data_IF_815091714372
#
_entry.id   IF_815091714372
#
_cell.length_a   1.000
_cell.length_b   1.000
_cell.length_c   1.000
_cell.angle_alpha   90.00
_cell.angle_beta   90.00
_cell.angle_gamma   90.00
#
_symmetry.space_group_name_H-M   'P 1'
#
loop_
_entity.id
_entity.type
_entity.pdbx_description
1 polymer ?
#
# COMPACT_ATOMS: atom_id res chain seq x y z
N UNK A 1 -102.06 45.41 -3.86
CA UNK A 1 -101.76 45.35 -5.29
C UNK A 1 -100.35 45.51 -5.51
N UNK A 2 -99.18 44.57 -6.31
CA UNK A 2 -97.82 44.19 -6.86
C UNK A 2 -96.81 44.59 -5.72
N UNK A 3 -96.33 44.10 -5.31
CA UNK A 3 -95.27 42.73 -5.79
C UNK A 3 -93.86 44.05 -6.41
N UNK A 4 -92.58 42.99 -5.98
CA UNK A 4 -91.16 42.26 -6.17
C UNK A 4 -90.56 43.83 -6.31
N UNK A 5 -88.79 43.68 -6.31
CA UNK A 5 -88.09 42.52 -6.12
C UNK A 5 -86.61 43.59 -5.84
N UNK A 6 -85.44 43.37 -4.65
CA UNK A 6 -85.05 42.09 -4.10
C UNK A 6 -84.46 41.20 -5.26
N UNK A 7 -82.77 41.59 -5.03
CA UNK A 7 -81.75 41.00 -5.66
C UNK A 7 -80.73 41.63 -5.56
N UNK A 8 -79.32 41.16 -5.49
CA UNK A 8 -77.96 41.42 -5.05
C UNK A 8 -77.63 41.59 -3.49
N UNK A 9 -77.27 40.91 -2.67
CA UNK A 9 -76.43 40.81 -1.65
C UNK A 9 -75.64 39.48 -1.41
N UNK A 10 -75.98 38.13 -2.28
CA UNK A 10 -75.74 36.72 -2.13
C UNK A 10 -74.15 36.10 -2.31
N UNK A 11 -73.69 37.20 -3.69
CA UNK A 11 -72.67 37.14 -4.65
C UNK A 11 -71.26 36.80 -4.11
N UNK A 12 -71.43 38.23 -3.34
CA UNK A 12 -69.81 38.51 -2.86
C UNK A 12 -68.72 37.39 -2.09
N UNK A 13 -69.81 37.01 -0.72
CA UNK A 13 -69.05 36.54 0.27
C UNK A 13 -68.26 35.03 0.07
N UNK A 14 -68.80 34.61 -1.24
CA UNK A 14 -68.52 32.98 -1.17
C UNK A 14 -66.96 32.95 -2.28
N UNK A 15 -66.71 33.90 -2.88
CA UNK A 15 -65.76 33.89 -3.80
C UNK A 15 -63.96 33.81 -2.58
N UNK A 16 -64.22 35.00 -1.92
CA UNK A 16 -63.06 35.46 -1.40
C UNK A 16 -62.50 34.36 -0.21
N UNK A 17 -63.43 33.25 0.52
CA UNK A 17 -63.06 32.10 1.14
C UNK A 17 -62.37 31.19 0.52
N UNK A 18 -62.69 31.03 -1.14
CA UNK A 18 -62.00 30.11 -1.51
C UNK A 18 -60.74 30.56 -1.98
N UNK A 19 -60.42 31.87 -2.12
CA UNK A 19 -58.88 32.39 -2.80
C UNK A 19 -58.12 31.80 -1.45
N UNK A 20 -58.48 32.59 -0.33
CA UNK A 20 -58.12 32.33 0.80
C UNK A 20 -57.25 31.00 1.22
N UNK A 21 -57.89 29.88 0.85
CA UNK A 21 -57.63 28.88 1.33
C UNK A 21 -56.48 27.93 0.08
N UNK A 22 -56.74 28.29 -0.86
CA UNK A 22 -55.84 28.26 -2.42
C UNK A 22 -54.36 28.87 -1.99
N UNK A 23 -54.07 30.06 -1.12
CA UNK A 23 -53.13 30.89 -1.19
C UNK A 23 -52.90 29.95 0.35
N UNK A 24 -52.88 29.97 1.48
CA UNK A 24 -52.47 29.12 2.02
C UNK A 24 -52.25 27.78 1.94
N UNK A 25 -52.88 27.11 1.02
CA UNK A 25 -52.28 25.52 0.80
C UNK A 25 -50.69 25.98 0.08
N UNK A 26 -50.56 27.06 -1.04
CA UNK A 26 -49.81 26.84 -1.95
C UNK A 26 -48.62 27.59 -1.39
N UNK A 27 -48.73 28.48 -0.19
CA UNK A 27 -48.18 28.71 1.18
C UNK A 27 -46.98 27.82 1.61
N UNK A 28 -48.22 26.59 2.39
CA UNK A 28 -47.58 25.35 3.04
C UNK A 28 -46.81 24.42 1.95
N UNK A 29 -47.07 24.35 0.99
CA UNK A 29 -46.64 23.50 -0.08
C UNK A 29 -45.05 23.94 -0.46
N UNK A 30 -44.43 25.63 -0.48
CA UNK A 30 -43.72 26.11 -0.96
C UNK A 30 -42.58 26.00 0.55
N UNK A 31 -43.08 25.87 1.50
CA UNK A 31 -42.84 26.33 3.25
C UNK A 31 -42.04 24.54 3.08
N UNK A 32 -42.27 23.64 2.61
CA UNK A 32 -41.96 22.58 2.77
C UNK A 32 -41.48 21.58 2.01
N UNK A 33 -40.77 22.05 0.62
CA UNK A 33 -40.08 22.39 -0.08
C UNK A 33 -38.82 22.32 0.20
N UNK A 34 -38.38 23.02 1.13
CA UNK A 34 -36.81 22.95 1.92
C UNK A 34 -36.71 22.33 3.17
N UNK A 35 -37.15 20.91 2.91
CA UNK A 35 -36.54 20.02 3.88
C UNK A 35 -35.11 19.18 3.52
N UNK A 36 -33.99 19.83 3.71
CA UNK A 36 -33.01 18.92 3.55
C UNK A 36 -32.09 18.89 1.84
N UNK A 37 -31.94 20.03 1.52
CA UNK A 37 -30.72 19.89 0.20
C UNK A 37 -29.76 20.34 1.80
N UNK A 38 -29.17 19.30 2.19
CA UNK A 38 -28.04 19.41 3.41
C UNK A 38 -27.22 19.21 2.00
N UNK A 39 -26.54 20.32 1.52
CA UNK A 39 -25.24 20.25 0.84
C UNK A 39 -24.39 19.67 1.68
N UNK A 40 -24.08 18.25 1.57
CA UNK A 40 -23.04 17.72 2.24
C UNK A 40 -21.63 18.43 1.55
N UNK A 41 -21.19 19.53 2.28
CA UNK A 41 -19.70 20.14 2.21
C UNK A 41 -19.16 19.00 2.79
N UNK A 42 -18.56 17.99 2.19
CA UNK A 42 -17.37 17.64 2.85
C UNK A 42 -16.07 19.01 2.97
N UNK A 43 -16.09 19.06 4.20
CA UNK A 43 -15.46 19.81 4.99
C UNK A 43 -13.75 20.00 4.62
N UNK A 44 -13.15 20.60 4.12
CA UNK A 44 -12.47 20.62 3.26
C UNK A 44 -11.19 19.75 3.50
N UNK A 45 -11.38 18.64 3.81
CA UNK A 45 -10.77 17.72 4.53
C UNK A 45 -8.68 17.01 4.72
N UNK A 46 -8.19 17.89 5.02
CA UNK A 46 -7.22 17.58 4.97
C UNK A 46 -6.41 15.95 4.55
N UNK A 47 -5.45 15.77 3.64
CA UNK A 47 -4.86 14.21 3.48
C UNK A 47 -3.95 13.79 4.53
N UNK A 48 -4.03 13.07 5.40
CA UNK A 48 -3.02 12.80 6.11
C UNK A 48 -1.60 12.36 5.35
N UNK A 49 -0.51 13.10 5.55
CA UNK A 49 0.54 13.03 4.87
C UNK A 49 1.15 11.80 5.39
N UNK A 50 2.23 11.20 4.79
CA UNK A 50 2.85 9.92 5.70
C UNK A 50 4.11 10.40 6.97
N UNK A 51 4.62 11.53 6.38
CA UNK A 51 5.22 12.29 7.77
C UNK A 51 4.55 12.66 8.58
N UNK A 52 3.02 12.67 9.00
CA UNK A 52 2.22 13.60 9.89
C UNK A 52 2.26 12.37 10.77
N UNK A 53 2.05 13.00 11.97
CA UNK A 53 2.04 12.79 13.32
C UNK A 53 0.45 11.71 13.39
N UNK A 54 -0.38 10.40 13.48
CA UNK A 54 -1.68 9.96 13.67
C UNK A 54 -1.54 9.91 15.47
N UNK A 55 -2.85 10.46 15.86
CA UNK A 55 -3.15 10.65 16.85
C UNK A 55 -4.53 9.36 17.01
N UNK A 56 -4.57 8.97 19.04
CA UNK A 56 -5.32 8.16 19.35
C UNK A 56 -6.27 8.22 18.79
N UNK A 57 -7.00 9.61 18.73
CA UNK A 57 -8.03 9.89 18.45
C UNK A 57 -8.32 9.68 16.89
N UNK A 58 -7.73 9.80 15.88
CA UNK A 58 -7.88 9.37 14.12
C UNK A 58 -7.81 7.68 13.85
N UNK A 59 -6.87 7.04 15.08
CA UNK A 59 -6.91 5.98 14.81
C UNK A 59 -8.20 5.13 15.59
N UNK A 60 -8.81 5.46 16.88
CA UNK A 60 -9.92 4.73 16.97
C UNK A 60 -11.11 5.60 16.15
N UNK A 61 -11.29 6.76 15.35
CA UNK A 61 -11.88 7.32 13.88
C UNK A 61 -12.17 5.95 12.87
N UNK A 62 -10.71 5.29 12.11
CA UNK A 62 -10.50 4.64 11.35
C UNK A 62 -10.95 3.05 11.84
N UNK A 63 -10.49 2.69 12.93
CA UNK A 63 -10.97 1.53 13.27
C UNK A 63 -12.48 1.10 13.66
N UNK A 64 -13.27 2.10 13.79
CA UNK A 64 -14.84 2.73 14.04
C UNK A 64 -15.39 2.59 12.86
N UNK A 65 -14.51 2.69 11.54
CA UNK A 65 -15.09 2.35 10.35
C UNK A 65 -15.08 0.73 9.87
N UNK A 66 -14.10 0.61 10.16
CA UNK A 66 -13.46 -1.20 9.85
C UNK A 66 -14.98 -2.10 10.67
N UNK A 67 -14.83 -1.74 12.28
CA UNK A 67 -16.03 -2.12 12.76
C UNK A 67 -16.97 -2.32 12.25
N UNK A 68 -17.44 -1.04 11.27
CA UNK A 68 -19.00 -1.09 10.71
C UNK A 68 -19.34 -1.48 9.30
N UNK A 69 -18.18 -2.72 8.66
CA UNK A 69 -18.03 -3.28 8.21
C UNK A 69 -17.86 -4.74 8.45
N UNK A 70 -18.52 -5.83 7.96
CA UNK A 70 -18.23 -7.28 8.26
C UNK A 70 -16.94 -7.86 7.60
N UNK A 71 -16.65 -8.62 8.37
CA UNK A 71 -15.14 -9.12 7.90
C UNK A 71 -14.78 -9.12 6.53
N UNK A 72 -15.61 -10.24 6.01
CA UNK A 72 -15.94 -10.91 4.47
C UNK A 72 -15.83 -9.97 3.82
N UNK A 73 -16.23 -8.46 4.11
CA UNK A 73 -16.98 -7.41 3.09
C UNK A 73 -16.06 -5.95 3.35
N UNK A 74 -14.86 -6.48 3.85
CA UNK A 74 -13.73 -5.15 3.15
C UNK A 74 -13.53 -5.03 1.70
N UNK A 75 -13.39 -4.00 1.16
CA UNK A 75 -12.90 -4.47 -0.13
C UNK A 75 -11.33 -4.78 -0.16
N UNK A 76 -10.68 -5.42 -0.84
CA UNK A 76 -9.38 -5.46 -0.80
C UNK A 76 -8.64 -4.28 -1.13
N UNK A 77 -7.50 -3.70 -0.72
CA UNK A 77 -6.81 -3.00 -0.35
C UNK A 77 -5.78 -2.91 -1.98
N UNK A 78 -5.57 -1.92 -2.59
CA UNK A 78 -4.73 -2.07 -3.39
C UNK A 78 -3.05 -2.23 -3.10
N UNK A 79 -2.41 -3.02 -3.78
CA UNK A 79 -0.48 -2.98 -3.52
C UNK A 79 -0.43 -1.67 -3.71
N UNK A 80 0.66 -1.27 -3.20
CA UNK A 80 1.28 -0.22 -2.90
C UNK A 80 3.00 0.13 -3.11
N UNK A 81 3.37 -1.23 -2.39
CA UNK A 81 4.80 -1.76 -2.68
C UNK A 81 4.81 -2.72 -4.27
N UNK A 82 5.54 -1.60 -5.06
CA UNK A 82 5.87 -2.07 -6.53
C UNK A 82 6.91 -3.21 -6.46
N UNK A 83 6.76 -4.61 -7.69
CA UNK A 83 7.33 -5.65 -7.45
C UNK A 83 8.96 -5.23 -7.70
N UNK A 84 9.46 -5.93 -7.70
CA UNK A 84 11.08 -5.83 -8.81
C UNK A 84 10.58 -5.46 -10.25
N UNK A 85 11.45 -4.30 -10.68
CA UNK A 85 11.53 -4.16 -12.61
C UNK A 85 11.29 -5.75 -12.96
N UNK A 86 10.57 -5.62 -13.92
CA UNK A 86 10.66 -7.26 -14.73
C UNK A 86 10.82 -6.38 -16.52
N UNK A 87 12.05 -6.75 -16.74
CA UNK A 87 12.03 -6.26 -18.39
C UNK A 87 12.63 -7.00 -19.61
N UNK A 88 11.16 -7.41 -20.31
CA UNK A 88 11.19 -8.36 -21.50
C UNK A 88 13.24 -8.19 -22.35
N UNK A 89 13.43 -9.35 -22.31
CA UNK A 89 14.89 -9.75 -22.85
C UNK A 89 14.73 -8.93 -24.28
N UNK A 90 13.48 -8.64 -25.06
CA UNK A 90 13.39 -8.25 -26.09
C UNK A 90 13.11 -6.64 -26.29
N UNK A 91 12.88 -5.98 -24.98
CA UNK A 91 13.21 -4.84 -24.82
C UNK A 91 14.62 -3.54 -25.53
N UNK A 92 13.67 -2.83 -26.38
CA UNK A 92 14.84 -2.26 -27.05
C UNK A 92 14.74 -0.64 -26.83
N UNK A 93 14.78 0.02 -25.47
CA UNK A 93 14.69 1.03 -24.71
C UNK A 93 16.00 1.21 -23.95
N UNK A 94 16.78 1.96 -23.96
CA UNK A 94 18.00 2.27 -23.12
C UNK A 94 17.44 2.17 -21.91
N UNK A 95 18.76 1.37 -21.41
CA UNK A 95 18.44 1.34 -19.51
C UNK A 95 17.89 2.82 -19.29
N UNK A 96 18.92 3.71 -19.04
CA UNK A 96 18.54 4.88 -18.68
C UNK A 96 17.34 5.29 -18.71
N UNK A 97 16.36 5.37 -19.75
CA UNK A 97 14.82 5.51 -20.08
C UNK A 97 14.48 4.27 -19.60
N UNK A 98 14.54 3.16 -19.28
CA UNK A 98 13.71 2.14 -18.65
C UNK A 98 13.71 2.48 -17.78
N UNK A 99 14.85 2.94 -16.20
CA UNK A 99 14.58 3.33 -15.21
C UNK A 99 14.19 4.48 -14.77
N UNK A 100 14.38 5.31 -15.70
CA UNK A 100 13.37 6.74 -15.80
C UNK A 100 11.93 5.98 -15.97
N UNK A 101 11.67 5.68 -16.80
CA UNK A 101 10.07 4.68 -16.39
C UNK A 101 9.54 4.17 -15.22
N UNK A 102 11.00 3.24 -14.74
CA UNK A 102 10.01 2.19 -13.15
C UNK A 102 10.00 3.64 -11.96
N UNK A 103 11.02 4.71 -12.23
CA UNK A 103 10.95 5.40 -11.59
C UNK A 103 9.29 6.21 -11.09
N UNK A 104 9.39 6.83 -12.48
CA UNK A 104 7.86 7.55 -12.89
C UNK A 104 6.69 6.57 -12.61
N UNK A 105 6.83 5.11 -12.61
CA UNK A 105 5.57 4.22 -12.57
C UNK A 105 5.49 4.14 -10.71
N UNK A 106 6.77 4.11 -10.16
CA UNK A 106 6.45 3.97 -8.72
C UNK A 106 6.17 4.87 -8.12
N UNK A 107 6.47 6.47 -8.07
CA UNK A 107 6.07 7.63 -7.70
C UNK A 107 4.29 7.60 -7.50
N UNK A 108 3.49 7.38 -9.41
CA UNK A 108 2.38 7.60 -8.80
C UNK A 108 1.57 6.29 -8.18
N UNK A 109 2.15 5.56 -7.89
CA UNK A 109 1.80 4.16 -6.83
C UNK A 109 1.24 4.05 -5.76
N UNK A 110 1.83 5.36 -5.38
CA UNK A 110 1.36 5.84 -3.64
C UNK A 110 0.21 6.80 -3.63
N UNK A 111 0.06 7.84 -4.99
CA UNK A 111 -0.98 8.79 -4.76
C UNK A 111 -2.25 8.36 -4.55
N UNK A 112 -3.03 8.84 -3.50
CA UNK A 112 -4.29 8.72 -2.78
C UNK A 112 -5.38 8.68 -3.78
N UNK A 113 -5.23 9.31 -4.92
CA UNK A 113 -6.19 9.23 -6.20
C UNK A 113 -6.33 8.04 -7.10
N UNK A 114 -4.81 7.73 -7.13
CA UNK A 114 -4.87 6.43 -8.01
C UNK A 114 -5.44 4.86 -7.15
N UNK A 115 -5.28 5.31 -5.75
CA UNK A 115 -5.55 4.22 -4.60
C UNK A 115 -6.94 4.42 -4.79
N UNK A 116 -7.48 5.42 -4.89
CA UNK A 116 -9.02 5.83 -4.28
C UNK A 116 -9.62 5.51 -6.08
N UNK A 117 -9.54 5.57 -7.07
CA UNK A 117 -10.09 4.91 -7.94
C UNK A 117 -10.01 3.45 -7.99
N UNK A 118 -9.56 2.86 -7.30
CA UNK A 118 -9.03 1.32 -7.40
C UNK A 118 -9.90 0.59 -6.19
N UNK A 119 -9.86 1.47 -5.37
CA UNK A 119 -10.16 0.58 -3.67
C UNK A 119 -11.46 1.19 -3.77
N UNK A 120 -12.37 0.26 -3.57
CA UNK A 120 -14.08 0.06 -3.03
C UNK A 120 -15.04 1.00 -4.31
N UNK A 121 -14.79 0.40 -5.54
CA UNK A 121 -15.46 0.67 -6.76
C UNK A 121 -16.98 0.39 -6.41
N UNK A 122 -17.79 1.47 -6.02
CA UNK A 122 -19.03 1.07 -6.10
C UNK A 122 -19.65 0.64 -5.11
N UNK A 123 -18.69 0.52 -3.86
CA UNK A 123 -18.89 -0.92 -2.60
C UNK A 123 -19.53 0.12 -1.62
N UNK A 124 -21.12 -0.03 -1.30
CA UNK A 124 -22.02 0.33 -0.89
C UNK A 124 -22.09 0.64 0.33
N UNK A 125 -21.20 -0.30 1.17
CA UNK A 125 -21.06 -0.69 3.17
C UNK A 125 -19.92 -0.04 3.20
N UNK A 126 -18.77 0.21 2.50
CA UNK A 126 -17.77 1.15 2.55
C UNK A 126 -18.55 2.53 2.72
N UNK A 127 -19.40 2.46 1.43
CA UNK A 127 -19.58 4.21 1.47
C UNK A 127 -20.24 4.45 2.66
N UNK A 128 -21.13 3.64 2.87
CA UNK A 128 -22.54 3.59 4.83
C UNK A 128 -21.85 4.06 5.32
N UNK A 129 -20.14 2.97 5.82
CA UNK A 129 -19.30 3.19 6.64
C UNK A 129 -18.87 4.87 7.16
N UNK A 130 -17.82 4.84 6.14
CA UNK A 130 -17.55 6.23 6.13
C UNK A 130 -18.29 7.28 6.41
N UNK A 131 -19.77 7.64 5.65
CA UNK A 131 -20.64 8.53 5.73
C UNK A 131 -21.31 8.66 7.49
N UNK A 132 -21.36 7.16 8.06
CA UNK A 132 -21.55 7.43 9.39
C UNK A 132 -20.40 7.89 10.29
N UNK A 133 -19.52 8.43 9.62
CA UNK A 133 -17.90 8.52 10.66
C UNK A 133 -17.45 10.24 10.16
N UNK A 134 -18.09 10.89 8.78
CA UNK A 134 -18.03 11.80 8.83
C UNK A 134 -16.69 11.90 7.99
N UNK A 135 -16.29 10.61 7.07
CA UNK A 135 -14.65 10.27 6.57
C UNK A 135 -14.76 9.86 5.20
N UNK A 136 -14.06 10.74 4.77
CA UNK A 136 -13.83 10.57 3.36
C UNK A 136 -13.20 8.97 2.91
N UNK A 137 -13.48 9.04 1.66
CA UNK A 137 -12.51 7.42 1.25
C UNK A 137 -11.38 8.22 1.04
N UNK A 138 -10.24 8.86 0.18
CA UNK A 138 -9.55 9.77 0.33
C UNK A 138 -8.74 10.12 1.77
N UNK A 139 -9.04 10.32 2.65
CA UNK A 139 -8.84 10.09 4.14
C UNK A 139 -8.82 8.81 4.57
N UNK A 140 -10.04 7.72 4.69
CA UNK A 140 -9.64 7.01 4.71
C UNK A 140 -8.65 5.41 4.25
N UNK A 141 -7.98 5.78 2.86
CA UNK A 141 -7.00 5.50 2.59
C UNK A 141 -5.73 6.46 2.77
N UNK A 142 -5.44 7.69 2.94
CA UNK A 142 -4.46 8.29 3.82
C UNK A 142 -4.36 7.65 5.19
N UNK A 143 -5.20 7.73 5.86
CA UNK A 143 -4.74 6.65 7.25
C UNK A 143 -4.66 5.23 7.28
N UNK A 144 -4.73 4.32 6.29
CA UNK A 144 -4.27 3.61 6.24
C UNK A 144 -3.01 2.96 5.29
N UNK A 145 -2.67 4.37 4.37
CA UNK A 145 -1.23 4.38 4.30
C UNK A 145 -0.49 4.69 5.67
N UNK A 146 -0.88 6.01 6.08
CA UNK A 146 -0.05 6.05 6.98
C UNK A 146 0.37 5.26 8.31
N UNK A 147 -0.73 4.87 8.68
CA UNK A 147 -0.63 3.65 9.98
C UNK A 147 0.04 2.11 8.91
N UNK A 148 -0.30 1.71 7.72
CA UNK A 148 0.23 0.48 7.14
C UNK A 148 2.16 1.00 6.91
N UNK A 149 2.31 1.80 7.29
CA UNK A 149 3.65 2.45 6.69
C UNK A 149 4.32 2.25 7.72
N UNK A 150 3.39 2.82 9.33
CA UNK A 150 3.83 2.74 10.29
C UNK A 150 4.36 1.65 10.93
N UNK A 151 3.16 0.35 10.34
CA UNK A 151 3.21 -1.22 10.62
C UNK A 151 4.41 -1.72 9.95
N UNK A 152 4.97 -1.55 8.64
CA UNK A 152 5.72 -1.76 8.09
C UNK A 152 7.07 -1.44 8.72
N UNK A 153 7.06 -0.04 9.03
CA UNK A 153 8.13 0.32 9.62
C UNK A 153 8.65 -0.62 10.72
N UNK A 154 7.30 -0.93 11.89
CA UNK A 154 7.81 -1.75 12.88
C UNK A 154 8.15 -2.99 12.43
N UNK A 155 7.85 -3.66 11.45
CA UNK A 155 8.75 -4.99 10.81
C UNK A 155 9.74 -4.71 10.54
N UNK A 156 10.83 -4.25 10.40
CA UNK A 156 12.49 -3.58 9.58
C UNK A 156 12.64 -4.21 10.94
N UNK A 157 14.38 -5.37 10.46
CA UNK A 157 15.10 -5.37 11.30
C UNK A 157 16.11 -4.28 12.03
N UNK A 158 16.82 -4.40 13.16
CA UNK A 158 17.81 -3.75 13.31
C UNK A 158 18.94 -3.26 12.75
N UNK A 159 19.65 -4.15 11.60
CA UNK A 159 20.44 -4.03 10.96
C UNK A 159 19.98 -3.14 9.70
N UNK A 160 18.58 -3.42 9.37
CA UNK A 160 18.39 -2.22 7.94
C UNK A 160 18.41 -0.82 8.39
N UNK A 161 19.52 -0.37 7.96
CA UNK A 161 19.18 1.42 8.32
C UNK A 161 19.25 1.67 6.89
N UNK A 162 17.58 2.39 6.95
CA UNK A 162 16.81 3.03 5.86
C UNK A 162 18.21 4.01 4.78
N UNK A 163 18.56 4.72 5.52
CA UNK A 163 19.75 5.90 4.88
C UNK A 163 20.92 4.86 3.97
N UNK A 164 21.62 4.06 5.14
CA UNK A 164 22.61 3.40 4.01
C UNK A 164 21.83 2.46 2.95
N UNK A 165 20.75 2.38 2.96
CA UNK A 165 19.95 2.09 2.25
C UNK A 165 19.73 2.51 0.79
N UNK A 166 19.09 3.73 1.00
CA UNK A 166 18.74 4.70 0.58
C UNK A 166 20.37 4.96 -0.60
N UNK A 167 20.99 5.71 0.03
CA UNK A 167 22.40 5.72 -0.22
C UNK A 167 23.42 4.89 -0.99
N UNK A 168 23.29 3.39 -1.10
CA UNK A 168 23.43 2.96 -1.66
C UNK A 168 22.58 2.34 -2.98
N UNK A 169 21.62 2.47 -2.57
CA UNK A 169 20.65 2.36 -4.15
C UNK A 169 20.78 3.51 -4.97
N UNK A 170 20.60 4.51 -4.41
CA UNK A 170 20.97 5.65 -5.25
C UNK A 170 22.30 5.48 -6.12
N UNK A 171 23.27 4.97 -5.94
CA UNK A 171 24.56 5.12 -6.17
C UNK A 171 24.27 3.97 -7.45
N UNK A 172 23.59 2.99 -7.11
CA UNK A 172 23.45 2.04 -8.29
C UNK A 172 22.46 2.38 -9.38
N UNK A 173 21.08 3.27 -8.93
CA UNK A 173 20.14 3.71 -9.69
C UNK A 173 21.28 4.69 -10.72
N UNK A 174 21.84 5.52 -10.41
CA UNK A 174 23.01 6.43 -11.10
C UNK A 174 23.52 5.79 -12.07
N UNK A 175 24.28 4.62 -11.73
CA UNK A 175 25.13 3.64 -12.66
C UNK A 175 24.30 3.36 -13.86
N UNK A 176 22.90 2.91 -13.75
CA UNK A 176 22.20 1.91 -14.80
C UNK A 176 21.95 2.95 -15.62
N UNK A 177 21.22 4.86 -14.74
CA UNK A 177 21.02 5.61 -15.93
C UNK A 177 22.25 6.49 -16.36
N UNK A 178 23.51 6.31 -16.43
CA UNK A 178 24.55 6.35 -17.27
C UNK A 178 24.83 5.10 -17.81
N UNK A 179 24.08 3.88 -18.04
CA UNK A 179 24.13 3.15 -19.58
C UNK A 179 22.86 3.36 -20.57
N UNK A 180 23.51 3.96 -21.80
CA UNK A 180 22.58 4.26 -22.31
C UNK A 180 22.54 3.43 -23.69
N UNK A 181 23.33 1.80 -23.66
CA UNK A 181 22.46 0.82 -24.07
C UNK A 181 21.25 0.26 -24.59
N UNK A 182 21.14 -0.57 -25.56
CA UNK A 182 19.82 -0.65 -25.20
C UNK A 182 18.96 -2.36 -24.40
N UNK A 183 18.54 -2.39 -23.43
CA UNK A 183 18.41 -3.59 -23.20
C UNK A 183 18.97 -4.57 -23.88
N UNK A 184 17.91 -5.17 -24.72
CA UNK A 184 17.84 -6.18 -25.50
C UNK A 184 19.71 -6.50 -26.17
N UNK A 185 20.12 -5.27 -26.31
CA UNK A 185 21.44 -5.69 -26.60
C UNK A 185 22.80 -6.42 -25.62
N UNK A 186 22.16 -6.18 -24.62
CA UNK A 186 23.29 -7.06 -23.60
C UNK A 186 23.31 -8.35 -23.90
N UNK A 187 24.62 -9.28 -23.07
CA UNK A 187 24.15 -10.31 -23.16
C UNK A 187 23.52 -11.03 -21.82
N UNK A 188 23.35 -12.31 -21.61
CA UNK A 188 22.40 -13.27 -20.66
C UNK A 188 22.50 -12.34 -19.36
N UNK A 189 24.43 -12.81 -19.28
CA UNK A 189 24.50 -12.18 -17.99
C UNK A 189 24.60 -10.99 -17.71
N UNK A 190 24.86 -9.87 -18.42
CA UNK A 190 24.75 -8.48 -18.21
C UNK A 190 23.19 -7.92 -17.79
N UNK A 191 22.51 -8.98 -18.87
CA UNK A 191 21.18 -8.57 -17.93
C UNK A 191 20.35 -8.59 -17.23
N UNK A 192 21.05 -9.93 -16.20
CA UNK A 192 20.35 -10.69 -15.09
C UNK A 192 20.99 -9.66 -14.12
N UNK A 193 22.64 -9.17 -14.44
CA UNK A 193 23.03 -8.33 -13.25
C UNK A 193 22.28 -6.77 -13.50
N UNK A 194 22.04 -6.74 -14.30
CA UNK A 194 21.15 -5.20 -14.85
C UNK A 194 19.45 -5.03 -14.11
N UNK A 195 19.13 -6.67 -14.61
CA UNK A 195 17.93 -6.78 -13.66
C UNK A 195 17.94 -6.68 -12.34
N UNK A 196 19.16 -6.86 -11.55
CA UNK A 196 19.29 -7.62 -9.86
C UNK A 196 19.78 -6.14 -9.70
N UNK A 197 20.43 -5.31 -10.31
CA UNK A 197 20.88 -3.70 -9.94
C UNK A 197 19.52 -3.26 -10.04
N UNK A 198 18.80 -3.31 -11.09
CA UNK A 198 17.38 -2.19 -10.69
C UNK A 198 16.36 -2.55 -9.59
N UNK A 199 16.58 -3.47 -9.25
CA UNK A 199 16.02 -3.75 -7.83
C UNK A 199 15.82 -2.95 -7.02
N UNK A 200 17.30 -2.49 -6.99
CA UNK A 200 17.16 -1.12 -5.91
C UNK A 200 16.05 0.11 -6.45
N UNK A 201 15.56 0.14 -7.58
CA UNK A 201 14.95 1.42 -7.91
C UNK A 201 13.58 1.20 -6.83
N UNK A 202 13.00 0.47 -6.88
CA UNK A 202 11.34 -0.58 -5.65
C UNK A 202 12.34 -0.34 -4.70
N UNK A 203 13.65 -0.80 -4.03
CA UNK A 203 13.94 -0.75 -3.03
C UNK A 203 14.33 0.63 -2.24
N UNK A 204 14.47 1.12 -3.05
CA UNK A 204 15.07 3.00 -2.52
C UNK A 204 13.47 3.39 -2.24
N UNK A 205 12.82 3.18 -3.46
CA UNK A 205 11.23 3.73 -3.23
C UNK A 205 10.49 3.20 -1.87
N UNK A 206 11.09 1.97 -1.87
CA UNK A 206 9.88 1.87 -0.51
C UNK A 206 11.14 2.35 0.71
N UNK A 207 12.15 2.00 0.93
CA UNK A 207 12.88 3.09 1.71
C UNK A 207 12.67 4.31 1.87
N UNK A 208 12.55 4.85 0.76
CA UNK A 208 11.98 6.51 0.89
C UNK A 208 10.56 6.86 1.77
N UNK A 209 9.69 6.10 1.94
CA UNK A 209 8.66 6.27 2.05
C UNK A 209 8.49 5.72 3.40
N UNK A 210 9.22 4.72 4.01
CA UNK A 210 9.40 4.12 5.81
C UNK A 210 9.98 5.25 6.16
N UNK A 211 11.56 5.83 5.59
CA UNK A 211 12.29 6.97 6.16
C UNK A 211 11.46 8.27 6.39
N UNK A 212 10.43 8.20 5.84
CA UNK A 212 9.22 9.61 5.90
C UNK A 212 8.46 9.16 7.54
N UNK A 213 7.79 8.42 7.99
CA UNK A 213 7.50 7.73 9.00
C UNK A 213 7.73 8.24 10.32
N UNK A 214 6.68 9.12 10.77
CA UNK A 214 7.25 9.70 12.29
C UNK A 214 7.32 8.87 13.12
N UNK A 215 8.45 8.58 14.45
CA UNK A 215 8.68 7.57 15.47
C UNK A 215 7.31 7.20 16.58
N UNK A 216 6.59 8.24 16.66
CA UNK A 216 5.34 8.59 16.98
C UNK A 216 3.82 7.54 16.59
N UNK A 217 4.17 7.45 15.44
CA UNK A 217 2.92 6.69 14.73
C UNK A 217 3.65 4.97 14.67
N UNK A 218 5.22 4.97 14.52
CA UNK A 218 5.13 3.73 15.08
C UNK A 218 5.07 2.82 16.51
N UNK A 219 5.27 3.95 17.93
CA UNK A 219 4.74 3.71 18.55
C UNK A 219 2.73 3.17 18.83
N UNK A 220 2.72 4.13 18.05
CA UNK A 220 1.19 4.32 18.20
C UNK A 220 0.77 2.47 17.56
N UNK A 221 1.11 2.20 16.73
CA UNK A 221 0.71 1.02 16.11
C UNK A 221 1.45 -0.33 16.58
N UNK A 222 2.66 -0.22 17.41
CA UNK A 222 3.27 -1.30 18.32
C UNK A 222 2.59 -1.05 19.82
N UNK A 223 1.43 0.26 20.63
CA UNK A 223 0.83 -0.17 21.27
C UNK A 223 -0.88 -0.86 21.22
N UNK A 224 -0.96 -0.94 19.46
CA UNK A 224 -2.55 -1.39 19.06
C UNK A 224 -2.04 -2.56 18.07
N UNK A 225 -1.19 -3.16 18.23
CA UNK A 225 -0.65 -4.14 17.24
C UNK A 225 -1.77 -5.49 17.31
N UNK A 226 -2.16 -5.98 18.15
CA UNK A 226 -2.95 -7.09 18.43
C UNK A 226 -4.64 -6.30 17.57
N UNK A 227 -4.78 -5.49 17.51
CA UNK A 227 -6.05 -5.15 16.60
C UNK A 227 -6.16 -4.55 15.59
N UNK A 228 -4.67 -4.00 15.00
CA UNK A 228 -4.21 -3.44 13.70
C UNK A 228 -3.92 -4.90 13.07
N UNK A 229 -2.86 -5.65 13.20
CA UNK A 229 -2.71 -6.92 12.30
C UNK A 229 -4.03 -7.85 11.86
N UNK A 230 -5.32 -7.54 12.39
CA UNK A 230 -6.58 -8.27 11.70
C UNK A 230 -6.72 -7.22 11.15
N UNK A 231 -6.90 -6.20 10.81
CA UNK A 231 -7.66 -5.15 9.84
C UNK A 231 -6.59 -3.99 8.84
N UNK A 232 -5.33 -4.51 9.12
CA UNK A 232 -4.38 -3.32 8.29
C UNK A 232 -4.40 -5.28 6.87
N UNK A 233 -4.27 -4.39 5.38
CA UNK A 233 -3.77 -5.15 4.57
C UNK A 233 -2.33 -5.64 4.55
N UNK A 234 -2.36 -7.76 4.37
CA UNK A 234 -1.60 -8.39 4.37
C UNK A 234 0.07 -7.58 4.00
N UNK A 235 0.37 -6.84 3.15
CA UNK A 235 1.57 -6.30 2.55
C UNK A 235 1.80 -5.25 3.74
N UNK A 236 1.53 -4.63 4.54
CA UNK A 236 1.97 -3.96 5.55
C UNK A 236 2.15 -4.98 6.80
N UNK A 237 1.83 -6.28 6.72
CA UNK A 237 1.85 -6.58 8.25
C UNK A 237 3.40 -7.92 7.88
N UNK A 238 4.10 -7.14 7.23
CA UNK A 238 5.71 -8.44 6.68
C UNK A 238 6.72 -6.74 6.46
N UNK A 239 7.75 -7.52 6.55
CA UNK A 239 8.86 -6.39 6.20
C UNK A 239 8.86 -6.35 4.78
N UNK A 240 9.17 -4.91 4.00
CA UNK A 240 8.41 -4.37 2.85
C UNK A 240 9.77 -4.63 2.13
N UNK A 241 11.21 -4.79 2.64
CA UNK A 241 12.31 -4.92 2.06
C UNK A 241 12.33 -6.32 1.75
N UNK A 242 12.32 -7.55 2.15
CA UNK A 242 12.64 -8.72 2.17
C UNK A 242 11.91 -9.53 0.65
N UNK A 243 11.42 -9.09 0.33
CA UNK A 243 10.77 -9.14 -1.26
C UNK A 243 11.95 -8.81 -2.35
N UNK A 244 12.80 -7.78 -2.23
CA UNK A 244 13.48 -6.86 -3.25
C UNK A 244 15.18 -7.35 -2.51
N UNK A 245 15.72 -8.13 -1.72
CA UNK A 245 17.11 -7.87 -0.91
C UNK A 245 17.28 -9.96 -1.66
N UNK A 246 18.41 -9.95 -2.19
CA UNK A 246 19.08 -10.92 -2.12
C UNK A 246 19.88 -12.07 -1.29
N UNK A 247 18.65 -12.87 -1.31
CA UNK A 247 18.88 -13.88 0.14
C UNK A 247 20.26 -14.26 0.54
N UNK A 248 20.43 -14.01 -0.77
CA UNK A 248 21.73 -14.74 -0.24
C UNK A 248 22.89 -13.77 0.09
N UNK A 249 22.61 -12.37 -0.48
CA UNK A 249 23.74 -11.84 0.08
C UNK A 249 23.46 -10.83 1.30
N UNK A 250 22.19 -10.95 1.90
CA UNK A 250 21.73 -10.13 3.05
C UNK A 250 21.48 -11.12 4.19
N UNK A 251 21.25 -12.57 4.20
CA UNK A 251 20.97 -13.42 5.09
C UNK A 251 22.16 -15.20 5.01
N UNK A 252 23.03 -15.23 4.29
CA UNK A 252 23.64 -15.87 3.75
C UNK A 252 22.86 -16.98 2.90
N UNK A 253 23.61 -18.16 3.05
CA UNK A 253 23.00 -19.36 2.76
C UNK A 253 22.45 -19.97 4.29
N UNK A 254 20.78 -20.16 4.72
CA UNK A 254 21.03 -20.09 6.19
C UNK A 254 21.69 -21.64 5.87
N UNK A 255 22.56 -22.36 6.69
CA UNK A 255 23.10 -23.62 7.32
C UNK A 255 21.77 -24.01 8.29
N UNK A 256 20.01 -24.54 7.64
CA UNK A 256 19.67 -25.03 8.61
C UNK A 256 19.90 -26.25 8.74
N UNK A 257 20.58 -26.51 9.95
CA UNK A 257 21.03 -27.89 10.82
C UNK A 257 19.64 -27.78 11.10
N UNK A 258 18.93 -29.32 10.93
CA UNK A 258 17.88 -29.42 10.68
C UNK A 258 17.61 -29.68 11.97
N UNK A 259 17.09 -29.01 13.49
CA UNK A 259 16.68 -29.68 14.73
C UNK A 259 16.33 -31.19 14.69
N UNK A 260 15.92 -31.88 13.24
CA UNK A 260 15.83 -33.60 12.79
C UNK A 260 17.15 -33.50 14.11
N UNK A 261 17.31 -34.32 15.04
CA UNK A 261 18.38 -35.01 15.87
C UNK A 261 19.50 -35.91 14.56
N UNK A 262 19.81 -35.46 14.09
CA UNK A 262 20.49 -36.13 12.62
C UNK A 262 21.84 -36.39 12.35
N UNK A 263 22.48 -35.50 13.05
CA UNK A 263 23.79 -35.86 13.57
C UNK A 263 24.12 -37.67 13.73
N UNK A 264 23.28 -37.68 14.14
CA UNK A 264 23.38 -39.94 14.13
C UNK A 264 23.05 -40.43 13.02
N UNK A 265 23.09 -39.73 11.58
CA UNK A 265 22.95 -40.46 10.72
C UNK A 265 24.64 -39.90 9.84
N UNK A 266 24.75 -39.39 10.14
CA UNK A 266 26.38 -39.16 9.65
C UNK A 266 27.49 -40.50 10.89
N UNK A 267 27.26 -41.64 10.65
CA UNK A 267 27.65 -42.57 11.36
C UNK A 267 28.78 -42.82 10.71
N UNK A 268 30.18 -42.40 10.54
CA UNK A 268 31.63 -42.46 9.60
C UNK A 268 31.94 -44.32 9.87
N UNK A 269 31.02 -44.75 9.64
CA UNK A 269 31.44 -46.20 9.46
C UNK A 269 32.32 -46.45 8.50
N UNK A 270 33.67 -47.39 8.80
CA UNK A 270 34.93 -47.78 7.96
C UNK A 270 34.03 -48.61 6.77
N UNK A 271 33.13 -49.59 6.44
CA UNK A 271 32.39 -49.98 5.78
C UNK A 271 31.66 -48.96 4.50
N UNK A 272 31.48 -48.05 4.76
CA UNK A 272 31.09 -46.87 3.55
C UNK A 272 32.06 -46.15 3.60
N UNK A 273 33.67 -46.41 3.74
CA UNK A 273 34.18 -45.10 3.65
C UNK A 273 34.98 -45.59 1.86
N UNK A 274 35.20 -44.61 1.14
CA UNK A 274 35.89 -45.22 -0.25
C UNK A 274 37.19 -44.80 -0.02
N UNK A 275 37.63 -46.16 0.28
CA UNK A 275 39.37 -46.22 0.55
C UNK A 275 39.59 -46.41 -0.86
N UNK A 276 40.29 -45.07 -0.91
CA UNK A 276 41.34 -44.97 -2.45
C UNK A 276 42.47 -46.34 -2.40
N UNK A 277 42.79 -47.33 -2.98
CA UNK A 277 43.94 -48.10 -3.67
C UNK A 277 44.94 -47.50 -3.98
N UNK A 278 45.24 -46.31 -3.92
CA UNK A 278 45.95 -45.47 -4.52
C UNK A 278 47.36 -46.42 -4.29
N UNK A 279 48.08 -47.22 -5.09
CA UNK A 279 49.54 -47.58 -5.06
C UNK A 279 50.60 -46.96 -4.46
N UNK A 280 51.18 -47.40 -2.99
CA UNK A 280 51.59 -46.08 -2.97
C UNK A 280 53.26 -45.93 -3.83
N UNK A 281 53.36 -44.35 -3.83
CA UNK A 281 54.15 -43.80 -5.07
C UNK A 281 55.46 -44.65 -4.97
N UNK A 282 55.85 -44.86 -6.02
CA UNK A 282 56.83 -45.13 -6.46
C UNK A 282 58.47 -44.45 -5.62
N UNK A 283 58.87 -45.05 -4.97
CA UNK A 283 59.99 -44.43 -4.15
C UNK A 283 61.15 -43.30 -5.49
N UNK A 284 61.27 -42.32 -5.06
CA UNK A 284 61.96 -41.75 -5.66
C UNK A 284 63.21 -41.03 -5.02
N UNK A 285 64.11 -41.75 -6.19
CA UNK A 285 65.39 -42.10 -6.20
C UNK A 285 66.38 -40.50 -5.48
N UNK A 286 66.93 -41.01 -4.29
CA UNK A 286 67.14 -39.35 -3.67
C UNK A 286 68.15 -38.94 -5.09
N UNK A 287 67.82 -37.39 -5.50
CA UNK A 287 68.03 -36.79 -6.12
C UNK A 287 69.49 -36.00 -5.65
N UNK A 288 70.32 -37.06 -6.62
CA UNK A 288 71.92 -36.30 -6.04
C UNK A 288 72.08 -34.93 -6.69
N UNK A 289 72.19 -33.58 -5.39
CA UNK A 289 72.55 -32.51 -5.70
C UNK A 289 73.87 -32.44 -6.33
N UNK A 290 74.48 -32.25 -7.10
CA UNK A 290 75.97 -32.26 -7.47
C UNK A 290 75.60 -30.64 -8.02
#
# INVERSE_FOLDING_TARGET
MSETRLTDMSLLKHKSTRLCRIICCVLATVSMSHSGCSEHSLEYTELKQINEKVTEAELKRYLKVIKLMPEDKIPPFPTVYAPAPVWSHIRSLPIEDLVNSEQNNMSQIWEVQRISDQFGIRHRILKKALLRRDMSKEQFISFTLAIGLAASRHQLRSDQKLDEIINKGNKAIQQLQLDKRPFSSLSLEERHRTLHEAMWIARVNRAEHLNQVPPENINLVKNNWDQLKSVLPPQFLKNPLDELTDTLEERGIPFTLKEDGSDQLLEWTSTNAIIGTDAPDPKTDPVKIQ
#
